data_IF_608122974405
#
_entry.id   IF_608122974405
#
_cell.length_a   1.000
_cell.length_b   1.000
_cell.length_c   1.000
_cell.angle_alpha   90.00
_cell.angle_beta   90.00
_cell.angle_gamma   90.00
#
_symmetry.space_group_name_H-M   'P 1'
#
loop_
_entity.id
_entity.type
_entity.pdbx_description
1 polymer ?
#
# COMPACT_ATOMS: atom_id res chain seq x y z
N UNK A 1 16.44 -10.18 1.70
CA UNK A 1 15.27 -10.93 1.30
C UNK A 1 14.85 -12.02 2.07
N UNK A 2 15.48 -13.03 2.65
CA UNK A 2 15.30 -14.25 3.23
C UNK A 2 15.08 -14.14 4.92
N UNK A 3 15.77 -13.31 4.94
CA UNK A 3 15.80 -12.55 6.10
C UNK A 3 14.42 -11.78 6.88
N UNK A 4 13.56 -10.85 5.84
CA UNK A 4 12.74 -10.67 5.99
C UNK A 4 11.53 -10.89 5.98
N UNK A 5 11.88 -12.40 5.24
CA UNK A 5 10.64 -13.14 4.65
C UNK A 5 10.31 -14.00 6.53
N UNK A 6 12.02 -14.28 6.87
CA UNK A 6 11.44 -15.12 8.02
C UNK A 6 11.01 -14.07 8.83
N UNK A 7 11.92 -12.42 9.40
CA UNK A 7 11.32 -11.83 10.56
C UNK A 7 9.73 -11.74 10.43
N UNK A 8 9.18 -11.63 9.54
CA UNK A 8 7.68 -11.61 9.02
C UNK A 8 7.19 -12.82 8.65
N UNK A 9 7.42 -13.66 9.42
CA UNK A 9 6.54 -15.00 9.27
C UNK A 9 6.07 -15.56 7.97
N UNK A 10 6.32 -15.06 6.92
CA UNK A 10 6.04 -14.95 5.38
C UNK A 10 6.88 -16.08 4.37
N UNK A 11 7.92 -16.86 5.20
CA UNK A 11 8.49 -18.20 4.58
C UNK A 11 7.70 -19.40 3.77
N UNK A 12 6.36 -19.55 4.62
CA UNK A 12 5.56 -20.54 4.15
C UNK A 12 4.62 -19.62 2.46
N UNK A 13 4.79 -18.84 2.90
CA UNK A 13 3.42 -17.95 1.82
C UNK A 13 4.60 -17.50 0.13
N UNK A 14 5.80 -18.25 0.58
CA UNK A 14 6.78 -17.76 -0.50
C UNK A 14 6.58 -17.33 -1.85
N UNK A 15 5.88 -18.43 -2.28
CA UNK A 15 5.72 -19.01 -3.67
C UNK A 15 3.75 -19.15 -3.41
N UNK A 16 3.28 -18.48 -2.84
CA UNK A 16 2.04 -18.41 -2.66
C UNK A 16 1.93 -16.96 -4.29
N UNK A 17 0.25 -17.32 -4.43
CA UNK A 17 0.12 -15.78 -5.60
C UNK A 17 -0.74 -15.05 -4.45
N UNK A 18 -0.52 -14.04 -4.92
CA UNK A 18 -0.66 -12.54 -3.97
C UNK A 18 -2.34 -12.45 -3.65
N UNK A 19 -2.96 -12.68 -4.63
CA UNK A 19 -4.45 -12.78 -4.59
C UNK A 19 -5.05 -14.40 -3.55
N UNK A 20 -4.29 -14.98 -3.03
CA UNK A 20 -4.70 -16.16 -2.56
C UNK A 20 -4.30 -15.84 -0.86
N UNK A 21 -3.15 -14.50 -0.80
CA UNK A 21 -2.94 -14.77 0.77
C UNK A 21 -4.09 -14.20 1.40
N UNK A 22 -3.94 -14.76 2.93
CA UNK A 22 -4.69 -14.19 4.28
C UNK A 22 -4.58 -12.61 4.05
N UNK A 23 -5.86 -11.92 4.46
CA UNK A 23 -5.41 -10.45 4.78
C UNK A 23 -4.43 -10.23 6.34
N UNK A 24 -4.38 -10.79 6.89
CA UNK A 24 -3.19 -10.47 7.77
C UNK A 24 -1.56 -10.64 6.96
N UNK A 25 -1.49 -11.85 6.21
CA UNK A 25 -0.42 -12.10 4.99
C UNK A 25 -0.04 -10.82 4.01
N UNK A 26 -1.37 -10.33 3.51
CA UNK A 26 -1.07 -9.71 2.48
C UNK A 26 -0.67 -8.17 3.38
N UNK A 27 -1.24 -7.76 4.35
CA UNK A 27 -0.39 -6.63 5.71
C UNK A 27 0.88 -6.88 5.68
N UNK A 28 1.65 -8.53 6.27
CA UNK A 28 2.28 -8.60 6.26
C UNK A 28 3.63 -8.24 5.60
N UNK A 29 3.15 -8.68 3.86
CA UNK A 29 4.05 -8.47 2.95
C UNK A 29 4.06 -6.98 2.52
N UNK A 30 2.93 -6.27 2.76
CA UNK A 30 2.88 -4.94 2.61
C UNK A 30 4.22 -4.27 3.35
N UNK A 31 4.27 -4.87 4.85
CA UNK A 31 5.18 -4.27 5.52
C UNK A 31 6.80 -4.43 5.23
N UNK A 32 6.71 -5.71 4.47
CA UNK A 32 8.15 -6.29 4.12
C UNK A 32 8.87 -5.89 3.24
N UNK A 33 7.87 -5.13 2.14
CA UNK A 33 8.04 -4.29 0.85
C UNK A 33 8.84 -3.22 1.06
N UNK A 34 8.44 -2.56 2.37
CA UNK A 34 8.55 -0.93 2.71
C UNK A 34 10.08 -1.64 3.49
N UNK A 35 10.40 -3.08 4.04
CA UNK A 35 11.73 -2.99 4.62
C UNK A 35 12.60 -3.45 4.24
N UNK A 36 12.45 -3.63 3.19
CA UNK A 36 13.47 -4.12 1.46
C UNK A 36 14.64 -3.22 1.54
N UNK A 37 14.12 -1.81 1.60
CA UNK A 37 14.85 -0.93 1.56
C UNK A 37 16.18 -0.54 2.85
N UNK A 38 15.69 -1.05 3.77
CA UNK A 38 16.15 -1.29 4.98
C UNK A 38 15.93 0.33 5.99
N UNK A 39 15.10 1.09 6.13
CA UNK A 39 14.81 2.31 6.37
C UNK A 39 15.20 2.31 8.10
N UNK A 40 15.90 3.26 8.31
CA UNK A 40 16.07 3.62 9.62
C UNK A 40 15.03 4.21 10.65
N UNK A 41 13.80 4.81 10.02
CA UNK A 41 12.49 5.25 10.08
C UNK A 41 11.49 4.54 9.42
N UNK A 42 10.27 4.11 10.13
CA UNK A 42 8.97 3.38 9.21
C UNK A 42 7.59 3.72 9.64
N UNK A 43 7.17 4.49 8.91
CA UNK A 43 5.81 5.34 8.95
C UNK A 43 4.72 4.31 8.50
N UNK A 44 3.70 3.84 9.26
CA UNK A 44 2.94 3.22 8.78
C UNK A 44 1.00 3.46 9.34
N UNK A 45 0.71 3.98 8.33
CA UNK A 45 -0.90 4.42 8.23
C UNK A 45 -2.08 3.20 8.67
N UNK A 46 -2.22 2.99 10.13
CA UNK A 46 -3.34 2.12 10.28
C UNK A 46 -3.21 0.29 9.94
N UNK A 47 -1.90 0.13 10.66
CA UNK A 47 -1.12 -1.38 10.57
C UNK A 47 -2.40 -2.20 10.62
N UNK A 48 -3.16 -2.22 11.89
CA UNK A 48 -4.10 -3.18 12.63
C UNK A 48 -5.32 -3.22 11.10
N UNK A 49 -5.82 -1.96 10.88
CA UNK A 49 -6.73 -1.89 9.80
C UNK A 49 -7.25 -2.92 9.09
N UNK A 50 -8.18 -3.83 9.18
CA UNK A 50 -9.17 -5.11 8.28
C UNK A 50 -8.05 -6.29 8.63
N UNK A 51 -7.58 -6.36 9.92
CA UNK A 51 -7.39 -7.62 10.37
C UNK A 51 -7.98 -7.91 11.66
N UNK A 52 -8.22 -9.40 11.77
CA UNK A 52 -8.42 -9.71 12.88
C UNK A 52 -8.02 -9.80 14.26
N UNK A 53 -8.21 -9.66 15.49
CA UNK A 53 -7.84 -9.49 16.54
C UNK A 53 -6.19 -10.11 17.22
N UNK A 54 -5.97 -11.62 16.51
CA UNK A 54 -4.44 -12.21 16.17
C UNK A 54 -4.20 -12.04 15.28
N UNK A 55 -4.25 -11.50 13.97
CA UNK A 55 -3.64 -11.00 13.56
C UNK A 55 -3.24 -9.90 13.75
N UNK A 56 -3.79 -9.04 14.00
CA UNK A 56 -3.17 -7.68 14.63
C UNK A 56 -2.27 -7.92 16.11
N UNK A 57 -2.60 -8.25 17.08
CA UNK A 57 -1.53 -8.75 17.95
C UNK A 57 0.02 -9.04 16.97
N UNK A 58 -0.20 -10.00 16.26
CA UNK A 58 1.17 -11.08 15.62
C UNK A 58 1.62 -9.53 14.47
N UNK A 59 0.52 -8.84 14.00
CA UNK A 59 1.51 -7.91 13.38
C UNK A 59 2.01 -6.76 14.34
N UNK A 60 1.31 -6.32 15.28
CA UNK A 60 1.83 -5.24 16.46
C UNK A 60 3.53 -6.33 16.91
N UNK A 61 3.41 -6.96 17.38
CA UNK A 61 4.50 -7.83 17.54
C UNK A 61 5.81 -8.01 16.69
N UNK A 62 5.17 -7.81 15.44
CA UNK A 62 6.51 -8.19 14.53
C UNK A 62 6.76 -6.66 14.20
N UNK A 63 6.07 -5.48 14.22
CA UNK A 63 6.79 -4.14 14.02
C UNK A 63 7.47 -4.06 15.48
N UNK A 64 7.28 -4.32 16.60
CA UNK A 64 7.78 -4.79 17.87
C UNK A 64 9.32 -4.96 17.91
N UNK A 65 9.37 -5.99 16.95
CA UNK A 65 10.95 -6.75 16.66
C UNK A 65 11.43 -5.80 15.74
N UNK A 66 11.00 -5.63 14.53
CA UNK A 66 11.37 -4.24 13.98
C UNK A 66 12.16 -3.26 14.09
N UNK A 67 11.29 -2.86 15.57
CA UNK A 67 11.73 -1.60 16.24
C UNK A 67 12.94 -1.77 16.91
N UNK A 68 13.09 -3.20 18.01
CA UNK A 68 14.23 -3.52 18.68
C UNK A 68 15.29 -3.76 17.75
N UNK A 69 15.36 -4.25 16.64
CA UNK A 69 16.44 -4.74 15.52
C UNK A 69 17.39 -2.97 15.19
N UNK A 70 17.23 -2.21 16.09
CA UNK A 70 17.23 -0.45 16.02
C UNK A 70 16.88 0.57 15.04
N UNK A 71 15.28 0.17 14.37
CA UNK A 71 14.85 1.21 13.99
C UNK A 71 13.35 1.87 14.79
N UNK A 72 12.99 2.94 14.07
CA UNK A 72 11.99 3.93 14.63
C UNK A 72 10.59 3.87 13.69
N UNK A 73 9.68 2.83 14.46
CA UNK A 73 8.45 2.66 14.16
C UNK A 73 7.46 3.57 14.26
N UNK A 74 6.92 4.41 13.85
CA UNK A 74 5.38 5.20 13.93
C UNK A 74 4.23 4.72 13.32
N UNK A 75 3.15 4.58 14.03
CA UNK A 75 2.21 4.31 13.20
C UNK A 75 1.08 4.79 13.79
N UNK A 76 0.09 5.04 13.40
CA UNK A 76 -1.74 5.58 13.77
C UNK A 76 -1.93 3.74 13.60
N UNK A 77 -3.21 4.38 14.99
CA UNK A 77 -3.88 2.85 15.04
C UNK A 77 -4.88 3.44 16.15
N UNK A 78 -6.25 2.93 15.33
CA UNK A 78 -7.33 2.92 15.74
C UNK A 78 -8.16 2.28 16.75
N UNK A 79 -8.50 2.47 18.03
CA UNK A 79 -8.70 1.80 19.57
C UNK A 79 -8.00 0.96 19.55
N UNK A 80 -6.70 0.65 19.85
CA UNK A 80 -6.02 -0.39 20.25
C UNK A 80 -6.57 -1.27 21.02
N UNK A 81 -6.41 -2.77 21.25
CA UNK A 81 -6.81 -3.50 22.79
C UNK A 81 -5.89 -3.54 23.61
N UNK A 82 -6.29 -3.24 24.89
CA UNK A 82 -5.23 -3.37 25.93
C UNK A 82 -4.18 -4.06 26.02
N UNK A 83 -4.38 -4.90 25.20
CA UNK A 83 -3.22 -5.95 24.75
C UNK A 83 -1.66 -5.23 24.04
N UNK A 84 -2.45 -5.01 22.64
CA UNK A 84 -1.85 -3.64 21.85
C UNK A 84 -0.76 -2.86 22.59
N UNK A 85 -1.80 -2.08 23.12
CA UNK A 85 -1.86 -0.83 23.65
C UNK A 85 -0.29 -0.93 24.70
N UNK A 86 -0.31 -2.09 25.44
CA UNK A 86 0.63 -2.05 26.33
C UNK A 86 2.01 -2.36 25.48
N UNK A 87 2.56 -2.91 24.28
CA UNK A 87 3.03 -2.88 23.30
C UNK A 87 3.95 -1.68 23.41
N UNK A 88 3.34 -0.30 22.60
CA UNK A 88 3.82 0.98 22.96
C UNK A 88 4.94 1.22 23.78
N UNK A 89 5.91 1.91 23.41
CA UNK A 89 7.02 2.44 24.12
C UNK A 89 6.49 4.35 24.27
N UNK A 90 6.26 4.12 23.47
CA UNK A 90 5.56 6.30 23.79
C UNK A 90 4.17 6.26 22.53
N UNK A 91 3.45 6.99 23.30
CA UNK A 91 1.77 7.21 22.95
C UNK A 91 1.90 8.56 23.09
N UNK A 92 1.28 9.01 21.51
CA UNK A 92 0.80 10.35 20.74
C UNK A 92 -0.61 10.37 20.55
N UNK A 93 -1.03 11.12 20.95
CA UNK A 93 -2.78 11.01 21.16
C UNK A 93 -2.89 12.94 20.71
N UNK A 94 -4.05 12.53 19.63
CA UNK A 94 -4.06 13.88 18.86
C UNK A 94 -5.93 14.04 18.96
N UNK A 95 -6.72 15.01 19.69
CA UNK A 95 -7.74 15.46 19.68
C UNK A 95 -7.63 17.15 18.54
N UNK A 96 -8.90 17.05 17.41
CA UNK A 96 -9.46 18.42 16.65
C UNK A 96 -7.65 18.75 16.16
N UNK A 97 -7.29 18.26 15.94
CA UNK A 97 -5.51 18.75 15.51
C UNK A 97 -4.64 19.30 16.55
N UNK A 98 -4.89 18.74 17.83
CA UNK A 98 -4.21 19.34 18.90
C UNK A 98 -3.70 18.03 19.22
N UNK A 99 -2.43 17.74 20.44
CA UNK A 99 -1.91 17.12 21.00
C UNK A 99 -2.34 17.26 21.86
N UNK A 100 -2.67 16.24 23.25
CA UNK A 100 -3.91 15.93 24.09
C UNK A 100 -2.94 15.24 25.06
N UNK A 101 -2.25 14.00 24.29
CA UNK A 101 -1.00 13.26 25.40
C UNK A 101 0.22 13.09 24.52
N UNK A 102 1.21 13.59 25.20
CA UNK A 102 2.42 12.82 24.55
C UNK A 102 3.41 12.21 25.40
N UNK A 103 4.12 10.82 25.39
CA UNK A 103 4.86 10.23 26.28
C UNK A 103 4.72 8.67 26.44
N UNK A 104 5.06 8.00 27.94
CA UNK A 104 5.20 6.42 27.38
C UNK A 104 3.78 6.34 27.83
N UNK A 105 3.85 4.60 27.45
CA UNK A 105 1.96 4.03 27.33
C UNK A 105 1.55 3.80 28.86
N UNK A 106 2.77 4.07 29.89
CA UNK A 106 2.55 3.78 31.57
C UNK A 106 1.77 4.88 31.70
N UNK A 107 2.23 5.77 31.76
CA UNK A 107 2.08 7.56 31.91
C UNK A 107 0.60 7.84 31.44
N UNK A 108 -0.26 7.28 30.51
CA UNK A 108 -1.35 7.54 30.22
C UNK A 108 -2.46 7.67 31.80
N UNK A 109 -2.21 6.77 31.91
CA UNK A 109 -3.47 6.49 33.39
C UNK A 109 -3.42 7.97 34.19
N UNK A 110 -1.53 8.20 34.67
CA UNK A 110 -1.66 8.75 35.61
C UNK A 110 -1.78 10.40 35.40
N UNK A 111 -1.36 10.14 34.56
CA UNK A 111 -2.19 11.53 33.22
C UNK A 111 -2.91 11.91 33.27
N UNK A 112 -4.24 11.64 33.04
CA UNK A 112 -5.57 11.43 33.02
C UNK A 112 -6.25 11.62 34.66
N UNK A 113 -5.84 11.21 35.83
CA UNK A 113 -5.83 11.66 36.93
C UNK A 113 -5.56 12.53 37.67
N UNK A 114 -4.25 13.32 37.07
CA UNK A 114 -3.79 14.01 37.65
C UNK A 114 -4.76 15.60 36.54
N UNK A 115 -5.43 15.16 35.63
CA UNK A 115 -6.14 16.39 34.83
C UNK A 115 -7.41 16.31 35.56
N UNK A 116 -7.94 15.20 36.50
CA UNK A 116 -8.87 15.14 37.40
C UNK A 116 -9.65 14.37 36.82
N UNK A 117 -9.66 13.01 36.00
CA UNK A 117 -10.71 12.31 34.79
C UNK A 117 -10.14 10.89 35.34
N UNK A 118 -10.78 10.52 36.60
CA UNK A 118 -10.83 8.64 37.11
C UNK A 118 -10.63 7.35 36.02
N UNK A 119 -9.47 7.17 35.48
CA UNK A 119 -9.75 6.21 34.61
C UNK A 119 -10.18 4.68 35.23
N UNK A 120 -11.57 3.97 35.02
CA UNK A 120 -11.80 2.59 35.46
C UNK A 120 -10.94 1.60 36.06
N UNK A 121 -10.75 0.67 36.56
CA UNK A 121 -9.77 -0.48 36.41
C UNK A 121 -9.73 -1.24 35.92
N UNK A 122 -11.33 -2.00 35.27
CA UNK A 122 -11.12 -2.72 34.53
C UNK A 122 -11.78 -2.65 32.37
N UNK A 123 -11.23 -0.33 32.33
CA UNK A 123 -11.73 -0.23 31.29
C UNK A 123 -9.89 0.06 30.65
N UNK A 124 -10.50 -0.49 29.49
CA UNK A 124 -8.58 -0.14 28.18
C UNK A 124 -8.22 1.45 28.39
N UNK A 125 -7.48 1.79 28.89
CA UNK A 125 -6.91 2.70 28.75
C UNK A 125 -6.84 3.56 27.58
N UNK A 126 -5.99 3.10 26.76
CA UNK A 126 -6.19 3.56 25.15
C UNK A 126 -8.09 3.67 24.62
N UNK A 127 -9.23 2.97 25.15
CA UNK A 127 -10.25 3.33 25.30
C UNK A 127 -10.55 4.91 25.52
N UNK A 128 -10.32 5.07 26.59
CA UNK A 128 -10.53 5.78 27.68
C UNK A 128 -10.35 7.14 27.44
N UNK A 129 -8.48 6.97 26.64
CA UNK A 129 -8.43 8.64 26.41
C UNK A 129 -8.90 8.99 25.29
N UNK A 130 -9.33 7.67 23.97
CA UNK A 130 -9.75 8.48 22.93
C UNK A 130 -11.41 8.96 23.14
N UNK A 131 -12.15 8.24 23.98
CA UNK A 131 -13.74 8.82 24.44
C UNK A 131 -13.44 10.11 25.00
N UNK A 132 -12.28 10.60 25.95
CA UNK A 132 -11.93 11.67 26.50
C UNK A 132 -11.54 13.03 25.62
N UNK A 133 -10.82 12.21 24.40
CA UNK A 133 -10.18 12.97 23.18
C UNK A 133 -11.80 13.55 22.58
N UNK A 134 -12.92 12.70 22.13
CA UNK A 134 -14.02 12.84 21.47
C UNK A 134 -15.40 13.90 22.01
N UNK A 135 -14.38 14.37 23.46
CA UNK A 135 -15.88 14.84 24.30
C UNK A 135 -16.48 14.57 24.88
N UNK A 136 -16.68 13.26 25.09
CA UNK A 136 -17.79 11.91 26.19
C UNK A 136 -17.88 12.71 27.64
N UNK A 137 -16.54 12.85 27.92
CA UNK A 137 -16.23 13.47 29.02
C UNK A 137 -16.72 14.85 29.87
N UNK A 138 -16.93 15.98 28.48
CA UNK A 138 -16.76 17.23 28.79
C UNK A 138 -15.89 17.45 27.46
N UNK A 139 -16.29 19.25 26.99
CA UNK A 139 -15.01 19.84 25.80
C UNK A 139 -14.18 20.35 26.53
N UNK A 140 -14.56 20.99 27.86
CA UNK A 140 -13.24 21.69 28.65
C UNK A 140 -11.80 21.02 29.00
N UNK A 141 -12.21 19.38 29.31
CA UNK A 141 -11.07 18.75 29.59
C UNK A 141 -9.77 18.64 28.36
N UNK A 142 -10.30 18.98 27.12
CA UNK A 142 -9.59 18.61 26.25
C UNK A 142 -8.67 20.00 25.65
N UNK A 143 -9.18 21.44 26.25
CA UNK A 143 -8.23 22.26 26.32
C UNK A 143 -7.25 22.45 27.75
N UNK A 144 -8.22 21.96 28.77
CA UNK A 144 -7.17 21.49 29.99
C UNK A 144 -5.95 20.63 29.83
N UNK A 145 -6.08 19.85 28.91
CA UNK A 145 -5.52 18.80 28.34
C UNK A 145 -4.08 19.36 27.58
N UNK A 146 -4.34 20.59 26.51
CA UNK A 146 -4.01 20.84 25.90
C UNK A 146 -2.59 21.99 26.58
N UNK A 147 -3.37 22.84 27.31
CA UNK A 147 -2.18 24.02 28.04
C UNK A 147 -1.48 22.69 29.05
N UNK A 148 -1.68 21.46 29.62
CA UNK A 148 -0.56 21.22 30.39
C UNK A 148 0.40 20.63 29.67
N UNK A 149 0.48 20.20 28.29
CA UNK A 149 1.46 19.68 27.59
C UNK A 149 2.43 20.84 26.48
N UNK A 150 3.91 20.81 26.80
CA UNK A 150 4.60 21.08 26.27
C UNK A 150 4.78 20.95 25.05
N UNK A 151 4.81 21.10 23.79
CA UNK A 151 5.06 21.27 22.58
C UNK A 151 6.12 21.77 22.28
N UNK A 152 6.62 22.20 23.03
CA UNK A 152 7.95 22.89 22.57
C UNK A 152 9.47 22.05 22.32
N UNK A 153 9.71 21.23 22.92
CA UNK A 153 10.46 20.03 23.67
C UNK A 153 10.10 18.58 22.78
N UNK A 154 10.88 18.06 22.48
CA UNK A 154 11.23 16.70 21.52
C UNK A 154 10.54 15.79 22.70
N UNK A 155 10.16 14.72 22.06
CA UNK A 155 9.72 13.62 22.72
C UNK A 155 10.48 12.67 23.58
N UNK A 156 11.84 12.72 22.59
CA UNK A 156 13.09 12.06 23.37
C UNK A 156 13.61 13.45 23.02
N UNK A 157 14.61 13.51 24.11
CA UNK A 157 16.03 14.43 24.22
C UNK A 157 16.89 14.03 23.30
N UNK A 158 16.98 14.64 21.89
CA UNK A 158 17.71 15.04 20.60
C UNK A 158 19.24 14.79 21.55
N UNK A 159 19.78 14.34 21.56
CA UNK A 159 21.16 13.75 21.35
C UNK A 159 21.78 14.05 20.29
N UNK A 160 22.92 15.50 20.31
CA UNK A 160 22.99 15.71 19.40
C UNK A 160 24.73 15.20 19.40
N UNK A 161 25.10 14.41 19.38
CA UNK A 161 26.37 14.13 18.95
C UNK A 161 26.83 13.99 17.67
N UNK A 162 28.21 14.77 17.54
CA UNK A 162 28.90 15.11 15.94
C UNK A 162 28.72 14.07 15.24
N UNK A 163 28.85 12.33 16.09
CA UNK A 163 28.84 11.39 15.30
C UNK A 163 27.45 11.07 14.44
N UNK A 164 26.80 10.79 14.90
CA UNK A 164 25.31 10.95 14.31
C UNK A 164 24.75 12.50 13.19
N UNK A 165 25.24 13.34 13.38
CA UNK A 165 25.50 14.69 12.39
C UNK A 165 26.21 13.80 10.97
N UNK A 166 27.61 13.41 11.35
CA UNK A 166 28.15 12.61 10.30
C UNK A 166 27.28 11.68 9.53
N UNK A 167 26.68 10.59 10.28
CA UNK A 167 26.16 9.49 9.72
C UNK A 167 25.24 10.15 8.91
N UNK A 168 24.63 10.94 9.37
CA UNK A 168 23.09 10.94 8.20
C UNK A 168 23.27 12.45 7.02
N UNK A 169 24.59 12.80 6.68
CA UNK A 169 24.77 13.17 5.91
C UNK A 169 25.98 12.30 5.07
N UNK A 170 26.11 11.81 5.35
CA UNK A 170 26.24 10.12 5.00
C UNK A 170 25.26 9.42 4.15
N UNK A 171 24.35 9.21 4.98
CA UNK A 171 22.85 8.63 4.41
C UNK A 171 22.17 9.12 3.11
N UNK A 172 22.73 9.95 2.65
CA UNK A 172 22.18 10.55 1.47
C UNK A 172 22.98 10.42 0.50
N UNK A 173 22.68 9.43 -0.60
CA UNK A 173 21.88 8.79 -1.86
C UNK A 173 21.78 7.49 -2.16
N UNK A 174 20.40 7.07 -1.83
CA UNK A 174 20.23 6.10 -2.73
C UNK A 174 20.20 6.42 -4.30
N UNK A 175 21.28 5.68 -4.75
CA UNK A 175 21.21 6.55 -6.11
C UNK A 175 20.38 5.75 -6.97
N UNK A 176 19.29 6.19 -7.71
CA UNK A 176 18.20 5.84 -8.66
C UNK A 176 19.13 4.72 -8.88
N UNK A 177 18.42 3.74 -9.66
CA UNK A 177 19.13 3.02 -11.29
C UNK A 177 18.95 3.49 -12.10
N UNK A 178 19.80 2.86 -13.19
CA UNK A 178 19.72 3.71 -14.45
C UNK A 178 18.60 3.10 -15.23
N UNK A 179 18.19 4.12 -16.25
CA UNK A 179 17.11 3.97 -16.96
C UNK A 179 16.62 2.68 -17.82
N UNK A 180 17.98 1.84 -18.18
CA UNK A 180 17.48 0.99 -18.58
C UNK A 180 17.47 -0.30 -17.99
N UNK A 181 17.56 -0.05 -16.78
CA UNK A 181 17.15 -1.26 -15.92
C UNK A 181 15.82 -0.95 -15.25
N UNK A 182 15.55 -0.14 -14.72
CA UNK A 182 14.43 0.31 -14.55
C UNK A 182 13.83 -0.17 -15.78
N UNK A 183 13.82 -0.18 -16.60
CA UNK A 183 12.45 -0.83 -18.27
C UNK A 183 12.81 -1.99 -17.93
N UNK A 184 13.84 -2.41 -17.99
CA UNK A 184 13.99 -4.24 -17.98
C UNK A 184 13.68 -5.06 -16.92
N UNK A 185 13.43 -4.21 -15.84
CA UNK A 185 12.80 -4.51 -14.59
C UNK A 185 11.31 -4.84 -15.37
N UNK A 186 10.93 -3.50 -15.25
CA UNK A 186 9.49 -3.33 -15.06
C UNK A 186 8.86 -4.14 -16.19
N UNK A 187 9.77 -4.40 -17.61
CA UNK A 187 9.31 -5.08 -18.90
C UNK A 187 8.97 -6.61 -18.05
N UNK A 188 9.92 -7.22 -17.47
CA UNK A 188 10.43 -8.11 -17.37
C UNK A 188 8.99 -8.88 -15.50
N UNK A 189 8.68 -8.02 -15.33
CA UNK A 189 7.32 -7.88 -13.70
C UNK A 189 6.23 -7.80 -15.17
N UNK A 190 5.89 -7.09 -16.17
CA UNK A 190 4.81 -7.17 -16.76
C UNK A 190 4.40 -8.08 -17.69
N UNK A 191 5.56 -8.80 -18.17
CA UNK A 191 5.41 -10.03 -18.99
C UNK A 191 4.76 -10.84 -18.28
N UNK A 192 5.87 -11.14 -16.71
CA UNK A 192 5.66 -12.23 -15.78
C UNK A 192 3.99 -12.17 -15.66
N UNK A 193 3.61 -11.41 -14.79
CA UNK A 193 2.24 -10.64 -14.57
C UNK A 193 1.05 -10.93 -15.53
N UNK A 194 1.20 -10.90 -17.29
CA UNK A 194 0.60 -11.22 -18.18
C UNK A 194 0.78 -12.42 -18.68
N UNK A 195 1.79 -13.51 -18.67
CA UNK A 195 1.87 -14.72 -18.71
C UNK A 195 1.21 -15.84 -17.65
N UNK A 196 1.20 -15.08 -16.32
CA UNK A 196 0.37 -15.96 -15.29
C UNK A 196 -0.99 -15.42 -15.33
N UNK A 197 -1.56 -14.80 -15.53
CA UNK A 197 -3.27 -14.39 -15.80
C UNK A 197 -3.23 -14.88 -17.43
N UNK A 198 -3.63 -16.18 -17.40
CA UNK A 198 -4.27 -17.10 -18.15
C UNK A 198 -5.50 -16.98 -18.73
N UNK A 199 -6.64 -16.89 -17.65
CA UNK A 199 -7.40 -16.49 -17.85
C UNK A 199 -8.16 -15.07 -18.86
N UNK A 200 -7.46 -14.43 -18.26
CA UNK A 200 -7.18 -12.94 -19.10
C UNK A 200 -7.17 -13.26 -20.64
N UNK A 201 -6.12 -14.27 -21.15
CA UNK A 201 -5.69 -14.34 -22.17
C UNK A 201 -6.47 -15.30 -22.73
N UNK A 202 -6.95 -16.53 -22.26
CA UNK A 202 -8.13 -17.35 -22.82
C UNK A 202 -9.57 -16.70 -22.93
N UNK A 203 -10.12 -15.74 -22.19
CA UNK A 203 -10.56 -15.01 -22.51
C UNK A 203 -10.53 -13.91 -23.49
N UNK A 204 -9.78 -13.17 -23.82
CA UNK A 204 -9.42 -12.34 -25.11
C UNK A 204 -9.41 -12.82 -26.02
N UNK A 205 -8.28 -13.80 -26.36
CA UNK A 205 -8.50 -14.53 -27.46
C UNK A 205 -9.47 -15.60 -27.76
N UNK A 206 -10.42 -16.23 -26.80
CA UNK A 206 -12.12 -16.41 -27.23
C UNK A 206 -12.88 -15.58 -27.77
N UNK A 207 -12.52 -14.55 -27.20
CA UNK A 207 -13.82 -13.03 -27.70
C UNK A 207 -13.69 -12.48 -28.87
N UNK A 208 -11.87 -12.62 -29.32
CA UNK A 208 -11.77 -12.62 -30.72
C UNK A 208 -11.88 -13.19 -31.44
N UNK A 209 -11.87 -14.59 -31.14
CA UNK A 209 -12.44 -15.70 -32.19
C UNK A 209 -14.24 -15.92 -32.47
N UNK A 210 -14.46 -15.20 -31.33
CA UNK A 210 -16.43 -15.85 -31.64
C UNK A 210 -16.30 -14.17 -32.74
N UNK A 211 -15.93 -12.84 -31.96
CA UNK A 211 -16.57 -11.93 -33.07
C UNK A 211 -15.86 -11.96 -34.43
N UNK A 212 -14.99 -13.11 -34.83
CA UNK A 212 -14.77 -13.16 -36.38
C UNK A 212 -15.50 -13.83 -36.74
N UNK A 213 -16.23 -14.80 -35.86
CA UNK A 213 -16.98 -15.79 -36.78
C UNK A 213 -18.56 -14.88 -37.00
N UNK A 214 -18.56 -13.86 -35.82
CA UNK A 214 -20.09 -13.22 -36.25
C UNK A 214 -19.72 -12.73 -37.41
N UNK A 215 -18.65 -11.58 -37.52
CA UNK A 215 -18.63 -10.66 -38.85
C UNK A 215 -18.15 -11.79 -39.98
N UNK A 216 -17.77 -12.44 -40.17
CA UNK A 216 -17.88 -13.69 -41.12
C UNK A 216 -19.15 -14.24 -41.71
N UNK A 217 -19.93 -14.75 -40.47
CA UNK A 217 -20.90 -15.07 -40.63
C UNK A 217 -21.84 -13.74 -41.26
N UNK A 218 -21.98 -12.17 -41.09
CA UNK A 218 -22.86 -11.19 -41.63
C UNK A 218 -22.24 -10.91 -42.88
N UNK A 219 -21.09 -11.21 -43.31
CA UNK A 219 -20.68 -10.41 -44.60
C UNK A 219 -20.35 -11.88 -45.46
N UNK A 220 -20.96 -12.82 -45.22
CA UNK A 220 -20.75 -14.31 -46.09
C UNK A 220 -21.01 -13.85 -47.55
N UNK A 221 -19.70 -14.64 -48.24
CA UNK A 221 -19.85 -13.85 -50.07
C UNK A 221 -19.69 -12.91 -50.15
N UNK A 222 -19.22 -11.70 -49.34
CA UNK A 222 -18.16 -10.38 -49.91
C UNK A 222 -17.33 -10.71 -49.71
N UNK A 223 -16.55 -9.51 -50.83
CA UNK A 223 -15.28 -9.76 -51.06
C UNK A 223 -14.72 -10.18 -53.05
N UNK A 224 -15.26 -11.63 -53.00
CA UNK A 224 -15.35 -11.99 -54.46
C UNK A 224 -15.72 -11.47 -55.87
N UNK A 225 -17.03 -10.49 -55.31
CA UNK A 225 -17.46 -9.45 -56.20
C UNK A 225 -17.31 -8.01 -56.86
N UNK A 226 -16.59 -7.28 -57.38
CA UNK A 226 -16.16 -5.98 -57.64
C UNK A 226 -17.70 -5.21 -57.72
N UNK A 227 -18.49 -5.80 -58.44
CA UNK A 227 -19.83 -4.96 -58.76
C UNK A 227 -20.41 -4.64 -57.09
N UNK A 228 -20.23 -5.29 -56.09
CA UNK A 228 -20.84 -5.22 -54.92
C UNK A 228 -20.30 -4.11 -53.94
N UNK A 229 -19.59 -3.18 -54.25
CA UNK A 229 -18.18 -2.45 -53.48
C UNK A 229 -18.84 -1.69 -52.39
N UNK A 230 -20.31 -1.17 -52.29
CA UNK A 230 -20.64 -0.86 -51.03
C UNK A 230 -20.50 -2.17 -49.62
N UNK A 231 -21.18 -3.13 -49.85
CA UNK A 231 -21.08 -4.33 -49.03
C UNK A 231 -19.37 -4.64 -48.72
N UNK A 232 -18.41 -4.80 -49.93
CA UNK A 232 -17.22 -5.25 -49.69
C UNK A 232 -16.37 -4.06 -49.02
N UNK A 233 -16.88 -2.82 -49.15
CA UNK A 233 -16.43 -1.31 -47.96
C UNK A 233 -16.59 -1.55 -46.90
N UNK A 234 -18.58 -2.15 -46.49
CA UNK A 234 -18.80 -2.08 -45.46
C UNK A 234 -17.93 -3.29 -44.30
N UNK A 235 -17.95 -4.45 -45.11
CA UNK A 235 -17.00 -5.40 -44.54
C UNK A 235 -15.49 -4.76 -44.43
N UNK A 236 -14.67 -4.18 -45.18
CA UNK A 236 -13.37 -3.34 -44.62
C UNK A 236 -13.50 -2.23 -43.52
N UNK A 237 -14.51 -1.69 -43.59
CA UNK A 237 -14.65 -0.72 -42.26
C UNK A 237 -14.83 -1.53 -40.65
N UNK A 238 -15.79 -2.97 -41.04
CA UNK A 238 -16.26 -3.28 -39.90
C UNK A 238 -14.92 -4.05 -39.38
N UNK A 239 -14.20 -4.66 -40.15
CA UNK A 239 -13.28 -5.16 -39.70
C UNK A 239 -12.11 -4.23 -39.16
N UNK A 240 -11.86 -2.87 -39.61
CA UNK A 240 -10.85 -1.84 -39.01
C UNK A 240 -11.41 -1.19 -37.87
N UNK A 241 -12.85 -1.17 -37.44
CA UNK A 241 -13.65 -0.85 -36.02
C UNK A 241 -12.98 -1.81 -35.17
N UNK A 242 -13.29 -3.23 -35.52
CA UNK A 242 -12.92 -3.91 -34.54
C UNK A 242 -11.75 -4.42 -34.60
N UNK A 243 -10.76 -4.34 -34.75
CA UNK A 243 -9.58 -3.82 -34.67
C UNK A 243 -8.97 -2.78 -34.18
N UNK A 244 -9.30 -1.99 -33.86
CA UNK A 244 -9.26 -0.07 -33.53
C UNK A 244 -9.89 -0.60 -31.60
N UNK A 245 -11.23 -1.04 -31.86
CA UNK A 245 -12.22 -1.02 -30.20
C UNK A 245 -11.70 -1.85 -29.28
N UNK A 246 -11.28 -3.05 -29.48
CA UNK A 246 -11.62 -4.58 -29.19
C UNK A 246 -10.22 -4.84 -28.49
N UNK A 247 -8.94 -4.02 -28.47
CA UNK A 247 -7.78 -4.53 -27.81
C UNK A 247 -7.98 -2.97 -26.65
N UNK A 248 -8.76 -2.04 -26.69
CA UNK A 248 -8.79 -0.54 -26.06
C UNK A 248 -9.65 -0.97 -24.99
N UNK A 249 -10.61 -1.85 -24.96
CA UNK A 249 -11.98 -1.98 -24.05
C UNK A 249 -11.07 -2.54 -22.47
N UNK A 250 -10.15 -3.74 -22.53
CA UNK A 250 -9.67 -4.24 -21.41
C UNK A 250 -8.29 -3.47 -21.21
N UNK A 251 -7.75 -2.54 -21.72
CA UNK A 251 -6.83 -1.84 -21.34
C UNK A 251 -7.23 -0.52 -19.95
N UNK A 252 -8.89 -0.40 -20.67
CA UNK A 252 -10.10 0.61 -20.64
C UNK A 252 -10.41 0.37 -18.55
N UNK A 253 -10.97 -0.55 -18.82
CA UNK A 253 -11.08 -1.16 -17.59
C UNK A 253 -10.02 -1.78 -16.38
N UNK A 254 -8.68 -2.43 -17.08
CA UNK A 254 -7.84 -2.77 -16.14
C UNK A 254 -7.07 -1.42 -15.49
N UNK A 255 -7.04 -0.54 -16.53
CA UNK A 255 -5.63 0.28 -16.00
C UNK A 255 -6.13 1.48 -14.63
N UNK A 256 -7.35 1.66 -14.77
CA UNK A 256 -7.59 2.32 -13.51
C UNK A 256 -7.33 1.74 -11.63
N UNK A 257 -7.43 -0.05 -11.94
CA UNK A 257 -6.72 -0.71 -11.08
C UNK A 257 -5.25 -0.58 -10.71
N UNK A 258 -4.78 -0.17 -11.58
CA UNK A 258 -3.07 -0.37 -12.15
C UNK A 258 -2.66 1.06 -11.33
N UNK A 259 -3.77 1.83 -11.84
CA UNK A 259 -3.24 3.35 -11.20
C UNK A 259 -2.70 3.94 -9.75
N UNK A 260 -3.60 2.94 -8.76
CA UNK A 260 -3.49 2.94 -7.65
C UNK A 260 -1.87 2.56 -6.92
N UNK A 261 -1.65 1.30 -7.70
CA UNK A 261 -0.42 1.10 -7.59
C UNK A 261 0.71 1.62 -8.06
N UNK A 262 0.40 2.31 -9.00
CA UNK A 262 1.78 3.47 -9.55
C UNK A 262 1.96 4.05 -8.63
N UNK A 263 0.53 4.96 -8.05
CA UNK A 263 1.12 5.94 -7.39
C UNK A 263 1.48 5.65 -6.25
N UNK A 264 1.36 4.38 -5.50
CA UNK A 264 2.26 4.38 -4.24
C UNK A 264 3.43 4.16 -4.89
N UNK A 265 3.89 3.50 -5.17
CA UNK A 265 5.15 2.80 -6.23
C UNK A 265 6.21 4.33 -6.36
N UNK A 266 5.56 5.15 -7.06
CA UNK A 266 6.00 6.79 -7.44
C UNK A 266 6.26 7.34 -6.25
N UNK A 267 5.18 7.30 -5.35
CA UNK A 267 5.40 8.11 -3.79
C UNK A 267 6.24 7.88 -3.23
N UNK A 268 7.18 6.04 -3.56
CA UNK A 268 7.83 5.54 -2.64
C UNK A 268 9.22 6.22 -3.35
N UNK A 269 9.22 6.27 -4.71
CA UNK A 269 10.53 6.62 -5.80
C UNK A 269 10.78 5.27 -6.01
N UNK A 270 10.34 4.07 -6.50
CA UNK A 270 11.17 3.11 -6.59
C UNK A 270 11.53 3.01 -8.11
N UNK A 271 10.69 3.68 -8.97
CA UNK A 271 11.26 4.21 -10.24
C UNK A 271 10.74 4.97 -10.88
N UNK A 272 10.83 5.64 -11.93
CA UNK A 272 10.65 6.92 -12.82
C UNK A 272 9.38 6.59 -13.68
N UNK A 273 8.35 7.57 -13.82
CA UNK A 273 7.30 7.13 -14.47
C UNK A 273 7.35 6.69 -16.65
N UNK A 274 8.61 7.58 -16.84
CA UNK A 274 8.51 7.32 -18.08
C UNK A 274 9.42 5.75 -18.40
N UNK A 275 10.54 4.86 -17.90
CA UNK A 275 10.66 3.55 -18.09
C UNK A 275 9.50 2.64 -17.75
N UNK A 276 8.50 3.11 -16.75
CA UNK A 276 7.20 2.07 -16.75
C UNK A 276 6.32 2.40 -17.66
N UNK A 277 5.91 3.58 -18.00
CA UNK A 277 4.95 4.15 -20.00
C UNK A 277 5.76 3.52 -20.64
N UNK A 278 7.27 3.34 -20.77
CA UNK A 278 7.73 2.55 -22.10
C UNK A 278 7.63 1.27 -21.92
N UNK A 279 7.63 0.88 -21.28
CA UNK A 279 7.97 -1.02 -20.86
C UNK A 279 6.35 -1.45 -20.66
N UNK A 280 4.79 -0.53 -20.27
CA UNK A 280 3.91 -0.97 -20.15
C UNK A 280 3.43 -1.10 -21.94
N UNK A 281 3.65 0.18 -22.85
CA UNK A 281 3.35 -0.27 -24.41
C UNK A 281 4.25 -1.00 -24.83
N UNK A 282 5.59 -1.19 -24.50
CA UNK A 282 6.16 -2.70 -25.24
C UNK A 282 5.38 -3.77 -24.89
N UNK A 283 5.21 -4.44 -23.91
CA UNK A 283 4.24 -5.09 -23.21
C UNK A 283 3.36 -5.63 -23.94
N UNK A 284 2.24 -4.44 -24.16
CA UNK A 284 0.85 -4.37 -25.17
C UNK A 284 0.54 -4.64 -26.55
N UNK A 285 2.06 -4.91 -27.08
CA UNK A 285 2.73 -4.22 -28.86
C UNK A 285 2.21 -6.44 -29.50
N UNK A 286 2.38 -7.56 -28.35
CA UNK A 286 2.24 -8.71 -28.71
C UNK A 286 1.28 -9.21 -28.76
N UNK A 287 0.17 -8.59 -27.70
CA UNK A 287 -1.14 -8.55 -27.22
C UNK A 287 -1.89 -8.16 -27.84
N UNK A 288 -1.80 -7.06 -28.32
CA UNK A 288 -2.72 -5.94 -30.06
C UNK A 288 -2.55 -7.81 -31.16
#
# INVERSE_FOLDING_TARGET
IKEILETLRLVNAQNTVTDSLSGGEKKRLSIALELVNNPPVIFLDEPTTGLDEMSSIQCIDLLQRVAQSGRTVVCSIHTPSARIFTKFHQVYVVAAGQCIYRGPCSGVVSFLDYVGIECPKYYNPADFIIEVSNGEYGVGFIEKMVSMIDNRHPIIPIEKSPRFMMEISTEKKCSKLPWCDQFTISLKRMILQLYRDRNYMYLKMSLHVFLGFVIGGLFLGCGNDGSKTLFNFGFCFACIIVLLYLPMLPILLHFPLQVQLVKRENFNRWYDLSPYFCALTVVTIPAQ
#
